data_IF_086725291094
#
_entry.id   IF_086725291094
#
_cell.length_a   1.000
_cell.length_b   1.000
_cell.length_c   1.000
_cell.angle_alpha   90.00
_cell.angle_beta   90.00
_cell.angle_gamma   90.00
#
_symmetry.space_group_name_H-M   'P 1'
#
loop_
_entity.id
_entity.type
_entity.pdbx_description
1 polymer ?
#
# COMPACT_ATOMS: atom_id res chain seq x y z
N UNK A 1 -3.35 -15.08 25.88
CA UNK A 1 -2.56 -14.08 24.63
C UNK A 1 -3.54 -13.79 24.22
N UNK A 2 -4.41 -14.43 23.45
CA UNK A 2 -5.96 -13.74 22.78
C UNK A 2 -6.00 -12.55 22.88
N UNK A 3 -6.67 -11.91 24.51
CA UNK A 3 -7.34 -11.21 25.41
C UNK A 3 -5.98 -10.01 25.16
N UNK A 4 -5.07 -10.49 25.57
CA UNK A 4 -3.51 -9.34 25.73
C UNK A 4 -2.95 -8.70 24.46
N UNK A 5 -3.46 -9.28 23.25
CA UNK A 5 -2.29 -9.13 22.09
C UNK A 5 -3.35 -8.60 21.11
N UNK A 6 -4.37 -9.60 20.27
CA UNK A 6 -5.14 -9.92 19.20
C UNK A 6 -6.34 -8.86 19.17
N UNK A 7 -7.04 -9.43 20.85
CA UNK A 7 -8.33 -8.59 21.31
C UNK A 7 -8.45 -7.45 21.49
N UNK A 8 -7.11 -6.91 22.14
CA UNK A 8 -7.25 -5.62 22.80
C UNK A 8 -7.15 -4.55 22.09
N UNK A 9 -6.74 -4.49 20.77
CA UNK A 9 -7.30 -3.50 20.45
C UNK A 9 -8.25 -3.12 19.79
N UNK A 10 -8.93 -4.34 19.85
CA UNK A 10 -10.46 -4.35 19.10
C UNK A 10 -11.80 -3.75 20.52
N UNK A 11 -10.81 -4.09 21.91
CA UNK A 11 -11.57 -3.74 22.80
C UNK A 11 -11.35 -1.92 23.06
N UNK A 12 -10.28 -1.20 22.62
CA UNK A 12 -9.85 0.05 22.85
C UNK A 12 -10.99 0.77 21.96
N UNK A 13 -11.01 -0.34 20.61
CA UNK A 13 -12.24 1.09 19.88
C UNK A 13 -13.63 0.53 20.00
N UNK A 14 -13.86 -0.73 20.64
CA UNK A 14 -15.34 -0.68 21.43
C UNK A 14 -15.30 0.48 22.10
N UNK A 15 -15.08 0.46 23.30
CA UNK A 15 -14.72 1.37 24.47
C UNK A 15 -14.40 2.75 23.76
N UNK A 16 -14.04 3.32 22.24
CA UNK A 16 -14.14 4.41 21.94
C UNK A 16 -15.30 4.89 21.51
N UNK A 17 -16.15 3.65 20.82
CA UNK A 17 -17.76 4.09 20.43
C UNK A 17 -17.31 3.64 18.92
N UNK A 18 -16.93 3.21 18.75
CA UNK A 18 -16.76 2.23 16.91
C UNK A 18 -17.74 1.73 16.49
N UNK A 19 -18.48 2.37 15.12
CA UNK A 19 -19.71 2.45 14.75
C UNK A 19 -19.90 0.57 14.18
N UNK A 20 -18.99 0.09 13.74
CA UNK A 20 -18.99 -1.40 12.92
C UNK A 20 -17.73 -1.89 13.17
N UNK A 21 -18.02 -3.25 12.99
CA UNK A 21 -16.62 -3.84 13.22
C UNK A 21 -16.53 -5.37 11.95
N UNK A 22 -15.83 -5.11 11.70
CA UNK A 22 -15.54 -6.57 10.26
C UNK A 22 -14.95 -7.50 11.22
N UNK A 23 -15.97 -9.00 10.61
CA UNK A 23 -15.16 -10.31 11.65
C UNK A 23 -14.81 -10.91 9.91
N UNK A 24 -13.01 -11.51 10.43
CA UNK A 24 -12.48 -12.13 9.10
C UNK A 24 -12.91 -13.67 9.08
N UNK A 25 -12.58 -14.23 7.97
CA UNK A 25 -12.62 -15.49 8.05
C UNK A 25 -11.66 -16.74 8.52
N UNK A 26 -11.42 -16.55 9.66
CA UNK A 26 -10.25 -17.00 10.29
C UNK A 26 -10.44 -18.14 11.07
N UNK A 27 -10.23 -19.27 11.07
CA UNK A 27 -10.25 -20.70 11.68
C UNK A 27 -9.86 -20.52 13.28
N UNK A 28 -10.25 -20.51 13.89
CA UNK A 28 -8.97 -20.75 15.44
C UNK A 28 -9.88 -21.72 16.45
N UNK A 29 -9.25 -22.84 15.75
CA UNK A 29 -10.26 -24.55 15.96
C UNK A 29 -9.60 -24.98 17.44
N UNK A 30 -8.91 -24.71 18.43
CA UNK A 30 -8.02 -24.19 19.42
C UNK A 30 -8.77 -23.42 20.52
N UNK A 31 -9.61 -22.66 20.19
CA UNK A 31 -10.61 -21.65 21.17
C UNK A 31 -12.05 -21.29 20.68
N UNK A 32 -12.14 -22.35 20.28
CA UNK A 32 -14.03 -22.54 19.90
C UNK A 32 -14.34 -23.86 20.36
N UNK A 33 -15.70 -24.03 20.09
CA UNK A 33 -16.65 -25.38 20.22
C UNK A 33 -16.63 -25.70 19.22
N UNK A 34 -16.91 -25.55 18.07
CA UNK A 34 -16.91 -25.98 16.89
C UNK A 34 -15.28 -25.35 15.81
N UNK A 35 -14.60 -26.22 16.07
CA UNK A 35 -13.44 -25.77 15.27
C UNK A 35 -13.20 -26.01 13.97
N UNK A 36 -14.12 -26.44 13.40
CA UNK A 36 -14.25 -26.14 11.86
C UNK A 36 -15.04 -25.38 11.45
N UNK A 37 -15.70 -24.05 11.97
CA UNK A 37 -15.88 -22.95 11.31
C UNK A 37 -15.12 -21.28 11.57
N UNK A 38 -15.20 -21.35 10.37
CA UNK A 38 -14.71 -19.92 10.89
C UNK A 38 -15.04 -18.50 11.59
N UNK A 39 -14.46 -17.71 12.33
CA UNK A 39 -15.17 -16.66 12.76
C UNK A 39 -16.54 -16.20 12.41
N UNK A 40 -16.13 -15.15 11.56
CA UNK A 40 -17.74 -15.02 10.88
C UNK A 40 -18.88 -15.82 10.74
N UNK A 41 -19.04 -17.44 10.83
CA UNK A 41 -19.96 -18.46 10.78
C UNK A 41 -20.02 -18.71 12.08
N UNK A 42 -19.64 -18.16 13.13
CA UNK A 42 -19.47 -18.93 14.68
C UNK A 42 -20.31 -18.05 15.47
N UNK A 43 -21.36 -18.53 16.29
CA UNK A 43 -22.03 -17.61 17.13
C UNK A 43 -21.19 -17.24 18.48
N UNK A 44 -19.87 -18.23 18.67
CA UNK A 44 -18.91 -18.24 19.96
C UNK A 44 -18.56 -17.03 19.88
N UNK A 45 -17.59 -16.64 18.74
CA UNK A 45 -16.71 -15.57 18.15
C UNK A 45 -17.71 -14.60 18.35
N UNK A 46 -18.74 -14.16 17.35
CA UNK A 46 -19.24 -13.22 16.75
C UNK A 46 -20.23 -12.63 17.98
N UNK A 47 -21.58 -13.63 18.82
CA UNK A 47 -22.08 -13.34 19.76
C UNK A 47 -21.70 -13.53 21.00
N UNK A 48 -20.92 -14.46 21.81
CA UNK A 48 -20.16 -14.68 22.63
C UNK A 48 -19.03 -13.88 23.23
N UNK A 49 -18.33 -13.99 22.28
CA UNK A 49 -17.14 -13.21 22.90
C UNK A 49 -17.51 -11.66 22.47
N UNK A 50 -17.71 -11.41 21.03
CA UNK A 50 -17.54 -9.88 20.22
C UNK A 50 -19.00 -9.47 21.25
N UNK A 51 -20.43 -9.86 21.08
CA UNK A 51 -21.12 -8.83 21.46
C UNK A 51 -21.40 -9.05 23.08
N UNK A 52 -21.06 -10.06 23.92
CA UNK A 52 -21.39 -10.29 25.41
C UNK A 52 -20.08 -10.30 25.94
N UNK A 53 -19.12 -10.77 25.57
CA UNK A 53 -17.80 -10.66 26.56
C UNK A 53 -16.99 -8.96 26.20
N UNK A 54 -16.88 -8.67 25.04
CA UNK A 54 -16.57 -7.36 24.75
C UNK A 54 -17.40 -6.19 24.89
N UNK A 55 -18.77 -6.11 25.02
CA UNK A 55 -20.04 -5.75 25.33
C UNK A 55 -19.75 -4.52 24.01
N UNK A 56 -19.71 -5.34 22.61
CA UNK A 56 -20.02 -4.46 21.35
C UNK A 56 -21.54 -4.57 20.94
N UNK A 57 -22.07 -3.19 20.92
CA UNK A 57 -23.23 -2.92 20.85
C UNK A 57 -23.51 -2.42 19.11
N UNK A 58 -22.38 -2.05 18.24
CA UNK A 58 -22.83 -1.43 16.88
C UNK A 58 -22.70 -2.83 15.86
N UNK A 59 -22.76 -2.55 14.20
CA UNK A 59 -22.82 -3.03 13.39
C UNK A 59 -21.72 -4.04 12.98
N UNK A 60 -22.12 -5.52 12.86
CA UNK A 60 -21.08 -6.35 12.70
C UNK A 60 -21.39 -7.04 11.34
N UNK A 61 -20.22 -6.42 10.39
CA UNK A 61 -19.82 -7.17 9.30
C UNK A 61 -19.28 -8.28 9.14
N UNK A 62 -19.41 -9.00 8.07
CA UNK A 62 -18.84 -9.92 7.57
C UNK A 62 -17.26 -9.74 6.32
N UNK A 63 -16.34 -9.97 6.51
CA UNK A 63 -15.75 -10.14 5.37
C UNK A 63 -16.30 -10.59 4.26
N UNK A 64 -16.02 -10.13 3.05
CA UNK A 64 -16.35 -10.50 1.87
C UNK A 64 -16.37 -11.79 1.37
N UNK A 65 -17.73 -12.29 1.51
CA UNK A 65 -18.34 -13.84 1.34
C UNK A 65 -17.63 -13.94 -0.04
N UNK A 66 -16.92 -13.61 -0.65
CA UNK A 66 -16.65 -14.32 -2.00
C UNK A 66 -15.05 -14.98 -1.74
N UNK A 67 -14.30 -14.87 -0.70
CA UNK A 67 -13.12 -15.27 -0.19
C UNK A 67 -13.28 -16.56 0.03
N UNK A 68 -11.91 -17.29 -0.66
CA UNK A 68 -11.90 -18.82 -0.19
C UNK A 68 -12.13 -19.07 1.23
N UNK A 69 -11.63 -18.24 1.83
CA UNK A 69 -11.78 -18.67 3.48
C UNK A 69 -13.49 -18.99 3.99
N UNK A 70 -14.29 -18.86 3.11
CA UNK A 70 -15.27 -19.35 3.08
C UNK A 70 -16.22 -20.22 1.90
N UNK A 71 -15.91 -19.53 0.78
CA UNK A 71 -16.50 -19.90 -0.65
C UNK A 71 -15.74 -21.88 -0.98
N UNK A 72 -14.42 -22.11 -0.48
CA UNK A 72 -14.24 -23.20 -0.39
C UNK A 72 -14.57 -24.89 0.40
N UNK A 73 -15.16 -24.25 1.13
CA UNK A 73 -15.61 -25.23 2.47
C UNK A 73 -17.20 -25.10 2.73
N UNK A 74 -17.54 -24.04 1.82
CA UNK A 74 -18.78 -24.14 2.27
C UNK A 74 -19.89 -23.49 1.45
N UNK A 75 -21.38 -23.98 1.33
CA UNK A 75 -21.82 -23.29 0.10
C UNK A 75 -22.68 -22.49 0.85
N UNK A 76 -22.79 -21.32 -0.51
CA UNK A 76 -23.50 -19.95 -0.14
C UNK A 76 -24.57 -19.76 0.56
N UNK A 77 -25.69 -20.65 0.40
CA UNK A 77 -26.97 -20.96 1.56
C UNK A 77 -26.27 -21.06 3.03
N UNK A 78 -25.54 -21.91 3.04
CA UNK A 78 -24.98 -22.60 4.54
C UNK A 78 -24.12 -21.02 4.47
N UNK A 79 -23.07 -20.85 4.19
CA UNK A 79 -22.64 -19.23 4.87
C UNK A 79 -23.17 -18.00 5.27
N UNK A 80 -24.41 -17.97 4.38
CA UNK A 80 -25.12 -16.70 4.63
C UNK A 80 -25.96 -16.73 6.34
N UNK A 81 -26.81 -18.02 6.20
CA UNK A 81 -27.36 -18.05 7.36
C UNK A 81 -27.05 -18.44 8.25
N UNK A 82 -25.46 -19.07 8.82
CA UNK A 82 -24.68 -19.23 9.71
C UNK A 82 -23.98 -18.09 9.97
N UNK A 83 -23.77 -17.07 9.25
CA UNK A 83 -23.22 -15.80 9.21
C UNK A 83 -24.17 -15.10 9.85
N UNK A 84 -25.17 -15.24 9.52
CA UNK A 84 -26.46 -13.94 10.14
C UNK A 84 -26.89 -14.59 11.63
N UNK A 85 -27.39 -16.21 12.25
CA UNK A 85 -27.82 -16.85 12.68
C UNK A 85 -26.14 -16.90 13.85
N UNK A 86 -24.84 -16.30 13.66
CA UNK A 86 -24.08 -16.01 14.39
C UNK A 86 -23.72 -14.49 14.84
N UNK A 87 -24.78 -13.79 14.44
CA UNK A 87 -24.88 -12.41 14.55
C UNK A 87 -24.21 -11.59 13.88
N UNK A 88 -23.91 -11.68 12.75
CA UNK A 88 -23.76 -10.77 11.85
C UNK A 88 -24.46 -9.93 10.73
N UNK A 89 -24.32 -8.04 11.17
CA UNK A 89 -25.91 -7.63 10.54
C UNK A 89 -25.98 -7.39 9.61
N UNK A 90 -24.42 -7.08 8.80
CA UNK A 90 -24.21 -6.70 7.35
C UNK A 90 -23.51 -7.55 6.58
N UNK A 91 -23.97 -8.44 5.36
CA UNK A 91 -23.20 -9.42 4.41
C UNK A 91 -22.43 -8.35 3.86
N UNK A 92 -21.28 -8.80 3.68
CA UNK A 92 -20.02 -8.09 2.60
C UNK A 92 -20.08 -8.89 0.85
N UNK A 93 -20.03 -8.23 -0.12
CA UNK A 93 -19.55 -8.73 -1.10
C UNK A 93 -19.90 -10.43 -1.38
N UNK A 94 -21.46 -10.52 -1.33
CA UNK A 94 -21.98 -12.19 -1.75
C UNK A 94 -22.58 -11.37 -3.47
N UNK A 95 -21.77 -12.42 -4.16
CA UNK A 95 -21.85 -12.15 -5.70
C UNK A 95 -23.63 -12.13 -6.20
N UNK A 96 -24.63 -13.13 -5.45
CA UNK A 96 -25.60 -13.53 -6.25
C UNK A 96 -26.82 -12.29 -5.54
N UNK A 97 -27.02 -11.20 -5.16
CA UNK A 97 -27.97 -10.40 -4.54
C UNK A 97 -29.18 -11.22 -4.33
N UNK A 98 -29.99 -11.47 -5.92
CA UNK A 98 -31.39 -11.71 -5.78
C UNK A 98 -31.11 -13.42 -4.77
N UNK A 99 -30.70 -13.78 -5.11
CA UNK A 99 -30.21 -15.55 -4.82
C UNK A 99 -30.47 -15.30 -3.58
N UNK A 100 -29.23 -14.32 -2.19
CA UNK A 100 -29.28 -14.38 -1.09
C UNK A 100 -30.09 -14.08 -0.76
N UNK A 101 -31.23 -12.65 -1.09
CA UNK A 101 -32.71 -12.48 -0.40
C UNK A 101 -33.21 -13.73 -0.36
N UNK A 102 -33.62 -14.36 -1.69
CA UNK A 102 -34.41 -15.65 -1.54
C UNK A 102 -34.10 -16.46 -0.80
N UNK A 103 -32.82 -17.02 -0.63
CA UNK A 103 -32.20 -17.88 0.73
C UNK A 103 -32.55 -17.53 2.05
N UNK A 104 -32.70 -16.15 2.33
CA UNK A 104 -32.82 -15.50 3.86
C UNK A 104 -34.21 -15.21 3.87
N UNK A 105 -34.68 -15.38 2.52
CA UNK A 105 -36.19 -14.87 3.05
C UNK A 105 -36.95 -16.31 3.75
N UNK A 106 -36.95 -17.42 2.69
CA UNK A 106 -36.84 -18.96 2.49
C UNK A 106 -36.34 -19.72 4.18
N UNK A 107 -35.24 -19.25 4.86
CA UNK A 107 -34.67 -19.03 6.48
C UNK A 107 -35.89 -18.73 7.43
N UNK A 108 -35.98 -17.56 6.77
CA UNK A 108 -36.94 -16.98 7.66
C UNK A 108 -38.62 -17.41 7.43
N UNK A 109 -38.78 -18.18 6.46
CA UNK A 109 -40.36 -18.79 6.65
C UNK A 109 -40.38 -19.99 7.25
N UNK A 110 -39.04 -20.48 7.20
CA UNK A 110 -39.05 -22.04 7.73
C UNK A 110 -38.83 -22.32 9.23
N UNK A 111 -38.41 -20.62 9.83
CA UNK A 111 -38.05 -20.43 11.52
C UNK A 111 -36.17 -20.87 11.60
N UNK A 112 -35.12 -20.69 10.75
CA UNK A 112 -34.21 -21.50 10.61
C UNK A 112 -33.36 -20.17 11.06
N UNK A 113 -34.03 -18.83 10.42
CA UNK A 113 -33.90 -17.43 10.89
C UNK A 113 -34.92 -16.42 11.56
N UNK A 114 -34.71 -16.55 13.07
CA UNK A 114 -35.96 -15.59 13.46
C UNK A 114 -36.24 -14.06 12.61
N UNK A 115 -37.72 -13.63 12.46
CA UNK A 115 -37.59 -12.36 12.17
C UNK A 115 -37.17 -11.23 12.55
N UNK A 116 -37.17 -11.39 14.12
CA UNK A 116 -36.52 -10.59 15.07
C UNK A 116 -35.23 -10.48 15.09
N UNK A 117 -34.36 -11.28 14.31
CA UNK A 117 -33.05 -10.99 14.06
C UNK A 117 -32.88 -10.22 12.95
N UNK A 118 -33.41 -10.19 11.72
CA UNK A 118 -33.67 -9.53 10.75
C UNK A 118 -33.83 -8.10 10.88
N UNK A 119 -35.12 -7.98 11.98
CA UNK A 119 -35.35 -6.87 12.43
C UNK A 119 -34.43 -5.62 13.26
N UNK A 120 -33.56 -6.46 13.96
CA UNK A 120 -32.70 -6.32 14.82
C UNK A 120 -31.57 -5.39 13.90
N UNK A 121 -30.65 -6.37 13.01
CA UNK A 121 -29.73 -6.12 12.15
C UNK A 121 -29.80 -4.61 11.03
N UNK A 122 -31.46 -4.86 10.93
CA UNK A 122 -32.08 -3.72 9.56
C UNK A 122 -32.54 -2.38 10.66
N UNK A 123 -32.57 -2.34 12.03
CA UNK A 123 -32.53 -1.15 12.87
C UNK A 123 -31.20 -0.78 12.93
N UNK A 124 -30.18 -1.79 13.68
CA UNK A 124 -28.95 -0.80 13.33
C UNK A 124 -28.21 -0.03 12.56
N UNK A 125 -28.61 -0.77 10.66
CA UNK A 125 -28.06 -0.05 9.63
C UNK A 125 -29.43 1.03 9.95
N UNK A 126 -30.51 1.30 9.73
CA UNK A 126 -30.90 2.79 10.19
C UNK A 126 -30.28 3.36 10.98
N UNK A 127 -30.21 3.37 12.54
CA UNK A 127 -29.52 4.26 12.98
C UNK A 127 -28.00 4.59 12.73
N UNK A 128 -27.43 3.49 12.22
CA UNK A 128 -26.19 4.16 11.29
C UNK A 128 -26.65 4.98 10.13
N UNK A 129 -27.62 4.67 9.23
CA UNK A 129 -27.97 5.89 7.87
C UNK A 129 -28.51 7.48 8.68
N UNK A 130 -29.23 6.85 9.81
CA UNK A 130 -29.72 8.52 10.61
C UNK A 130 -28.38 9.07 11.28
N UNK A 131 -27.26 8.69 11.82
CA UNK A 131 -25.89 9.30 12.62
C UNK A 131 -25.53 9.98 11.32
N UNK A 132 -25.22 9.58 10.39
CA UNK A 132 -24.59 10.63 9.06
C UNK A 132 -25.27 11.11 8.23
N UNK A 133 -26.72 10.90 9.38
CA UNK A 133 -27.80 12.52 8.25
C UNK A 133 -28.29 12.18 6.94
N UNK A 134 -28.53 10.61 6.61
CA UNK A 134 -28.42 9.98 4.95
C UNK A 134 -29.48 10.59 4.52
N UNK A 135 -30.49 10.53 5.92
CA UNK A 135 -32.38 10.73 5.11
C UNK A 135 -31.98 12.16 4.86
N UNK A 136 -31.39 13.01 5.65
CA UNK A 136 -31.30 14.62 4.92
C UNK A 136 -30.75 14.89 3.53
N UNK A 137 -29.51 14.13 3.57
CA UNK A 137 -28.52 14.31 2.21
C UNK A 137 -28.08 13.39 1.88
N UNK A 138 -28.04 12.49 0.98
CA UNK A 138 -28.24 11.31 0.26
C UNK A 138 -27.10 11.68 -0.68
N UNK A 139 -27.02 12.44 -1.21
CA UNK A 139 -26.18 13.32 -3.08
C UNK A 139 -25.19 13.85 -2.12
N UNK A 140 -23.79 14.20 -3.02
CA UNK A 140 -22.73 14.70 -2.93
C UNK A 140 -22.58 15.71 -4.26
N UNK A 141 -22.23 16.92 -3.86
CA UNK A 141 -22.35 17.93 -4.58
C UNK A 141 -20.46 17.50 -5.33
N UNK A 142 -20.68 17.21 -6.49
CA UNK A 142 -18.85 16.82 -7.50
C UNK A 142 -18.42 18.11 -7.94
N UNK A 143 -18.93 19.73 -7.39
CA UNK A 143 -18.41 20.43 -7.68
C UNK A 143 -17.79 21.01 -6.45
N UNK A 144 -18.60 20.56 -5.54
CA UNK A 144 -17.50 21.05 -4.03
C UNK A 144 -16.43 19.28 -3.27
N UNK A 145 -17.16 18.69 -4.29
CA UNK A 145 -15.96 17.65 -3.84
C UNK A 145 -14.59 17.77 -4.69
N UNK A 146 -14.35 18.37 -5.73
CA UNK A 146 -13.56 18.71 -6.55
C UNK A 146 -12.56 19.93 -5.82
N UNK A 147 -13.33 20.41 -5.23
CA UNK A 147 -12.41 21.68 -4.15
C UNK A 147 -12.18 20.77 -2.45
N UNK A 148 -12.49 19.71 -2.19
CA UNK A 148 -11.79 19.36 -1.19
C UNK A 148 -11.05 17.64 -1.22
N UNK A 149 -11.20 17.34 -2.43
CA UNK A 149 -10.42 15.88 -3.16
C UNK A 149 -8.80 16.88 -3.44
N UNK A 150 -8.04 16.25 -2.69
CA UNK A 150 -6.66 16.73 -3.63
C UNK A 150 -6.28 17.92 -2.99
N UNK A 151 -6.42 18.69 -2.01
CA UNK A 151 -6.18 20.24 -1.32
C UNK A 151 -4.78 19.55 -0.73
N UNK A 152 -4.18 20.69 -1.19
CA UNK A 152 -3.21 21.08 -0.43
C UNK A 152 -2.46 20.42 0.89
N UNK A 153 -3.35 21.48 1.93
CA UNK A 153 -3.33 21.02 3.43
C UNK A 153 -3.01 19.55 3.90
N UNK A 154 -4.13 18.38 3.02
CA UNK A 154 -3.91 16.98 3.07
C UNK A 154 -2.41 16.50 2.36
N UNK A 155 -2.11 17.07 1.41
CA UNK A 155 -0.41 16.64 1.11
C UNK A 155 0.26 17.29 1.94
N UNK A 156 0.17 18.64 2.26
CA UNK A 156 1.43 18.58 3.63
C UNK A 156 1.22 18.01 4.53
N UNK A 157 0.04 17.47 5.29
CA UNK A 157 0.15 16.36 6.27
C UNK A 157 0.65 14.85 5.46
N UNK A 158 0.51 14.41 4.44
CA UNK A 158 0.88 13.53 3.92
C UNK A 158 1.94 13.26 4.24
N UNK A 159 2.60 14.30 3.66
CA UNK A 159 4.30 14.49 3.16
C UNK A 159 5.14 14.32 4.77
N UNK A 160 3.91 14.87 5.58
CA UNK A 160 5.45 14.97 6.16
C UNK A 160 4.97 14.13 7.35
N UNK A 161 3.89 13.14 7.38
CA UNK A 161 3.19 11.87 7.78
C UNK A 161 4.47 10.60 7.37
N UNK A 162 5.33 10.61 6.01
CA UNK A 162 5.86 9.29 5.41
C UNK A 162 7.08 10.27 5.45
N UNK A 163 7.46 11.32 5.55
CA UNK A 163 8.71 12.12 6.10
C UNK A 163 9.37 11.76 7.65
N UNK A 164 8.64 11.58 8.34
CA UNK A 164 8.34 11.48 9.99
C UNK A 164 8.77 9.74 9.86
N UNK A 165 8.06 8.63 8.77
CA UNK A 165 7.87 7.37 8.85
C UNK A 165 9.18 6.96 8.20
N UNK A 166 10.16 7.32 8.00
CA UNK A 166 11.42 6.71 6.54
C UNK A 166 12.37 6.53 7.91
N UNK A 167 12.33 5.23 8.37
CA UNK A 167 13.72 4.71 9.57
C UNK A 167 14.79 4.03 8.93
N UNK A 168 15.73 4.62 9.65
CA UNK A 168 17.40 4.10 9.19
C UNK A 168 17.49 2.94 9.88
N UNK A 169 17.55 1.83 9.74
CA UNK A 169 17.53 0.84 10.16
C UNK A 169 19.01 0.14 10.85
N UNK A 170 20.17 0.41 9.76
CA UNK A 170 21.41 0.18 9.74
C UNK A 170 22.09 0.99 9.07
N UNK A 171 23.05 1.49 9.58
CA UNK A 171 23.82 2.21 8.66
C UNK A 171 25.59 1.81 9.21
N UNK A 172 26.01 0.84 8.82
CA UNK A 172 27.42 0.91 9.21
C UNK A 172 28.37 1.42 7.39
N UNK A 173 27.92 1.93 6.75
CA UNK A 173 28.41 2.51 5.57
C UNK A 173 29.21 3.91 5.56
N UNK A 174 29.70 4.45 4.93
CA UNK A 174 30.37 5.53 4.81
C UNK A 174 29.81 6.51 3.56
N UNK A 175 28.42 6.07 3.24
CA UNK A 175 27.75 6.54 2.15
C UNK A 175 26.41 7.18 2.54
N UNK A 176 26.01 7.19 4.05
CA UNK A 176 24.78 7.91 4.49
C UNK A 176 25.27 8.49 5.44
N UNK A 177 24.85 10.11 5.46
CA UNK A 177 24.40 10.99 4.72
C UNK A 177 24.97 10.82 3.53
N UNK A 178 24.18 11.04 1.90
CA UNK A 178 24.88 10.91 1.27
C UNK A 178 26.17 11.45 0.88
N UNK A 179 27.08 10.94 0.58
CA UNK A 179 28.36 11.68 0.74
C UNK A 179 29.25 10.98 -0.99
N UNK A 180 28.95 12.18 -2.01
CA UNK A 180 29.10 11.92 -3.12
C UNK A 180 30.09 12.95 -3.75
N UNK A 181 31.34 12.37 -4.14
CA UNK A 181 32.30 13.01 -4.96
C UNK A 181 31.89 13.69 -6.16
N UNK A 182 32.29 15.25 -6.43
CA UNK A 182 31.60 15.97 -7.46
C UNK A 182 31.23 14.74 -8.91
N UNK A 183 31.80 13.92 -9.04
CA UNK A 183 31.18 13.48 -10.51
C UNK A 183 31.23 12.43 -10.38
N UNK A 184 31.41 11.59 -9.21
CA UNK A 184 30.73 10.14 -8.71
C UNK A 184 29.98 9.55 -9.04
N UNK A 185 29.54 8.95 -10.61
CA UNK A 185 28.21 8.12 -10.46
C UNK A 185 27.97 7.30 -9.64
N UNK A 186 26.82 7.67 -9.82
CA UNK A 186 25.62 6.53 -7.99
C UNK A 186 24.76 5.86 -9.17
N UNK A 187 25.17 4.58 -8.46
CA UNK A 187 24.27 3.35 -9.69
C UNK A 187 23.32 3.29 -8.63
N UNK A 188 21.58 3.31 -9.43
CA UNK A 188 20.56 2.99 -8.63
C UNK A 188 19.90 2.12 -9.41
N UNK A 189 19.13 1.32 -8.66
CA UNK A 189 18.83 -0.12 -8.64
C UNK A 189 17.91 -0.56 -8.63
N UNK A 190 16.75 -0.61 -9.46
CA UNK A 190 15.09 -0.88 -8.83
C UNK A 190 14.86 -2.49 -9.00
N UNK A 191 14.45 -3.24 -7.98
CA UNK A 191 14.32 -4.22 -7.88
C UNK A 191 12.66 -4.98 -7.82
N UNK A 192 12.48 -5.34 -8.52
CA UNK A 192 11.18 -5.59 -8.43
C UNK A 192 10.63 -7.02 -8.13
N UNK A 193 9.38 -7.70 -7.12
CA UNK A 193 9.41 -8.65 -6.74
C UNK A 193 8.45 -10.05 -7.85
N UNK A 194 8.21 -9.32 -8.90
CA UNK A 194 7.23 -9.79 -9.45
C UNK A 194 7.36 -9.51 -11.15
N UNK A 195 6.83 -10.20 -11.87
CA UNK A 195 7.80 -10.67 -13.39
C UNK A 195 7.29 -9.14 -13.88
N UNK A 196 8.13 -9.16 -15.48
CA UNK A 196 7.49 -8.12 -16.45
C UNK A 196 7.56 -6.79 -15.95
N UNK A 197 8.51 -5.88 -15.34
CA UNK A 197 8.13 -4.80 -14.81
C UNK A 197 9.93 -3.98 -14.53
N UNK A 198 10.01 -3.78 -15.89
CA UNK A 198 11.13 -2.42 -15.93
C UNK A 198 11.16 -1.23 -15.75
N UNK A 199 10.02 -0.63 -15.03
CA UNK A 199 9.74 0.69 -14.40
C UNK A 199 10.55 1.25 -14.09
N UNK A 200 11.17 2.75 -14.18
CA UNK A 200 11.75 3.87 -13.34
C UNK A 200 11.64 4.20 -12.37
N UNK A 201 11.79 4.06 -11.04
CA UNK A 201 10.39 4.51 -9.89
C UNK A 201 10.66 5.66 -10.07
N UNK A 202 9.93 6.46 -9.19
CA UNK A 202 9.88 7.78 -8.96
C UNK A 202 11.07 8.18 -7.93
N UNK A 203 11.29 7.71 -7.19
CA UNK A 203 12.76 7.55 -6.13
C UNK A 203 13.80 7.63 -7.08
N UNK A 204 14.20 7.10 -8.21
CA UNK A 204 15.41 6.74 -9.25
C UNK A 204 14.91 8.27 -10.11
N UNK A 205 13.74 8.36 -10.81
CA UNK A 205 13.06 9.56 -11.54
C UNK A 205 13.49 10.50 -10.62
N UNK A 206 13.55 10.90 -9.39
CA UNK A 206 13.44 12.36 -8.77
C UNK A 206 14.96 12.10 -8.09
N UNK A 207 15.75 11.26 -7.83
CA UNK A 207 17.42 11.61 -7.64
C UNK A 207 17.87 12.30 -9.00
N UNK A 208 17.45 11.05 -10.29
CA UNK A 208 17.83 11.75 -11.08
C UNK A 208 17.52 13.20 -11.74
N UNK A 209 16.46 13.88 -11.73
CA UNK A 209 16.28 15.59 -11.80
C UNK A 209 16.91 16.35 -10.84
N UNK A 210 17.27 15.56 -9.73
CA UNK A 210 18.03 16.44 -8.50
C UNK A 210 19.33 16.98 -9.37
N UNK A 211 20.04 16.48 -10.11
CA UNK A 211 21.29 16.57 -10.87
C UNK A 211 22.10 15.84 -10.68
N UNK A 212 22.20 14.55 -9.65
CA UNK A 212 23.21 13.71 -9.38
C UNK A 212 23.33 12.71 -10.44
N UNK A 213 24.61 12.55 -11.14
CA UNK A 213 25.36 11.65 -11.99
C UNK A 213 24.89 10.31 -11.12
N UNK A 214 23.04 10.01 -12.15
CA UNK A 214 22.76 8.46 -12.04
C UNK A 214 22.93 7.62 -12.77
N UNK A 215 23.38 6.53 -13.17
CA UNK A 215 23.26 5.41 -13.71
C UNK A 215 22.03 4.18 -13.02
N UNK A 216 20.84 4.32 -13.83
CA UNK A 216 19.70 3.74 -13.20
C UNK A 216 19.65 2.07 -13.70
N UNK A 217 19.60 0.96 -13.25
CA UNK A 217 19.20 -0.14 -13.62
C UNK A 217 17.84 -0.45 -13.10
N UNK A 218 16.95 -1.24 -13.85
CA UNK A 218 15.59 -1.65 -13.69
C UNK A 218 15.72 -3.66 -13.54
N UNK A 219 15.48 -3.97 -12.33
CA UNK A 219 15.37 -5.87 -12.31
C UNK A 219 14.37 -6.23 -11.63
N UNK A 220 13.62 -7.43 -12.21
CA UNK A 220 12.31 -8.39 -11.89
C UNK A 220 12.29 -9.80 -11.41
N UNK A 221 11.63 -10.16 -11.22
CA UNK A 221 11.37 -11.65 -11.30
C UNK A 221 11.47 -12.50 -12.75
N UNK A 222 11.76 -12.23 -13.50
CA UNK A 222 11.32 -12.43 -15.26
C UNK A 222 13.10 -12.76 -15.63
N UNK A 223 13.25 -11.99 -14.96
CA UNK A 223 15.17 -11.94 -15.37
C UNK A 223 16.17 -12.94 -15.11
N UNK A 224 16.66 -13.35 -16.07
CA UNK A 224 17.74 -14.32 -16.21
C UNK A 224 18.30 -13.86 -15.29
N UNK A 225 19.21 -15.23 -14.71
CA UNK A 225 20.87 -15.12 -13.93
C UNK A 225 22.05 -14.73 -14.83
N UNK A 226 22.14 -14.44 -16.07
CA UNK A 226 22.50 -14.35 -17.10
C UNK A 226 22.57 -12.50 -17.10
N UNK A 227 21.51 -12.31 -16.89
CA UNK A 227 21.41 -10.63 -17.04
C UNK A 227 21.74 -10.51 -15.83
N UNK A 228 21.68 -10.91 -14.40
CA UNK A 228 22.47 -10.60 -13.04
C UNK A 228 23.63 -10.36 -13.69
N UNK A 229 24.88 -11.54 -13.80
CA UNK A 229 26.12 -11.70 -13.51
C UNK A 229 26.01 -10.20 -14.47
N UNK A 230 25.25 -10.01 -15.84
CA UNK A 230 25.87 -9.13 -16.79
C UNK A 230 25.72 -7.69 -16.44
N UNK A 231 25.04 -7.46 -15.49
CA UNK A 231 24.91 -6.15 -14.74
C UNK A 231 26.02 -5.61 -13.91
N UNK A 232 26.36 -7.22 -13.02
CA UNK A 232 27.52 -7.39 -11.85
C UNK A 232 28.67 -6.69 -12.65
N UNK A 233 28.85 -7.93 -13.78
CA UNK A 233 30.44 -6.79 -14.37
C UNK A 233 30.22 -5.52 -15.01
N UNK A 234 29.56 -5.06 -15.38
CA UNK A 234 29.47 -3.60 -15.31
C UNK A 234 29.66 -2.56 -14.31
N UNK A 235 29.58 -2.79 -12.65
CA UNK A 235 29.33 -2.01 -11.49
C UNK A 235 30.87 -1.74 -11.09
N UNK A 236 31.32 -0.76 -11.22
CA UNK A 236 32.85 -0.86 -10.23
C UNK A 236 33.05 -1.58 -8.93
N UNK A 237 33.97 -2.01 -8.47
CA UNK A 237 34.35 -2.55 -7.01
C UNK A 237 34.45 -0.98 -6.45
N UNK A 238 33.45 -0.83 -5.41
CA UNK A 238 33.24 0.03 -4.12
C UNK A 238 32.12 1.28 -4.73
N UNK A 239 31.74 0.90 -5.94
CA UNK A 239 30.86 2.26 -6.09
C UNK A 239 29.27 2.43 -5.09
N UNK A 240 28.94 3.79 -5.23
CA UNK A 240 28.34 3.84 -4.79
C UNK A 240 26.35 3.52 -5.57
N UNK A 241 26.27 2.70 -4.35
CA UNK A 241 24.91 2.04 -4.80
C UNK A 241 23.52 2.81 -4.22
N UNK A 242 22.47 3.03 -4.87
CA UNK A 242 21.36 3.19 -3.83
C UNK A 242 20.27 1.90 -4.26
N UNK A 243 19.70 0.85 -3.54
CA UNK A 243 19.14 -0.30 -4.15
C UNK A 243 17.39 -0.22 -3.63
N UNK A 244 16.28 0.00 -5.10
CA UNK A 244 14.84 0.35 -4.27
C UNK A 244 14.82 -1.19 -4.38
N UNK A 245 14.18 -1.80 -3.13
CA UNK A 245 13.51 -3.22 -2.82
C UNK A 245 11.68 -2.80 -2.97
N UNK A 246 11.10 -3.25 -4.47
CA UNK A 246 9.66 -2.93 -3.99
C UNK A 246 9.60 -4.29 -3.73
N UNK A 247 9.46 -4.80 -2.54
CA UNK A 247 9.52 -6.24 -1.87
C UNK A 247 8.04 -6.24 -1.64
N UNK A 248 6.85 -6.54 -1.69
CA UNK A 248 5.56 -6.39 -0.44
C UNK A 248 4.91 -7.45 -0.67
N UNK A 249 4.15 -7.82 0.54
CA UNK A 249 3.72 -9.17 1.06
C UNK A 249 2.38 -8.82 -0.04
N UNK A 250 1.79 -10.26 -0.50
CA UNK A 250 0.70 -10.34 -1.85
C UNK A 250 0.07 -11.64 -1.20
N UNK A 251 -1.43 -11.70 -1.73
CA UNK A 251 -2.22 -12.96 -1.64
C UNK A 251 -1.23 -13.84 -2.32
N UNK A 252 -1.63 -15.38 -2.55
CA UNK A 252 -1.16 -16.16 -3.54
C UNK A 252 0.49 -16.45 -3.59
N UNK A 253 1.18 -15.22 -3.32
CA UNK A 253 2.56 -14.72 -3.52
C UNK A 253 3.69 -16.56 -2.95
N UNK A 254 3.24 -16.66 -1.93
CA UNK A 254 3.46 -17.84 -0.60
C UNK A 254 5.20 -17.49 -0.27
N UNK A 255 5.98 -16.32 -0.32
CA UNK A 255 7.22 -15.76 0.10
C UNK A 255 6.99 -14.23 0.52
N UNK A 256 7.89 -14.29 1.50
CA UNK A 256 8.43 -12.87 2.34
C UNK A 256 9.09 -12.04 1.17
N UNK A 257 10.30 -12.76 1.19
CA UNK A 257 11.38 -12.50 0.36
C UNK A 257 11.20 -12.50 -1.25
N UNK A 258 12.32 -11.88 -1.39
CA UNK A 258 12.39 -11.33 -3.10
C UNK A 258 12.97 -12.75 -3.19
N UNK A 259 12.91 -13.21 -5.12
CA UNK A 259 12.88 -14.70 -5.58
C UNK A 259 14.70 -14.62 -5.36
N UNK A 260 15.53 -15.94 -5.21
CA UNK A 260 16.65 -16.53 -5.10
C UNK A 260 17.25 -15.80 -5.56
N UNK A 261 17.29 -15.46 -7.04
CA UNK A 261 18.02 -14.96 -7.83
C UNK A 261 18.34 -13.53 -7.61
N UNK A 262 17.50 -12.44 -6.95
CA UNK A 262 17.23 -11.37 -6.90
C UNK A 262 17.71 -11.47 -5.53
N UNK A 263 18.24 -12.55 -4.46
CA UNK A 263 19.01 -12.25 -3.21
C UNK A 263 20.00 -12.49 -3.27
N UNK A 264 20.57 -13.67 -4.21
CA UNK A 264 21.88 -13.73 -4.82
C UNK A 264 22.43 -12.62 -5.33
N UNK A 265 21.71 -12.11 -6.26
CA UNK A 265 22.52 -10.65 -6.71
C UNK A 265 22.52 -9.77 -5.64
N UNK A 266 21.58 -9.45 -4.81
CA UNK A 266 21.72 -7.86 -3.41
C UNK A 266 23.37 -8.40 -2.81
N UNK A 267 23.50 -10.39 -2.99
CA UNK A 267 24.52 -10.73 -1.78
C UNK A 267 25.57 -10.34 -2.71
N UNK A 268 25.84 -10.55 -4.31
CA UNK A 268 27.03 -10.03 -5.17
C UNK A 268 27.31 -8.54 -4.88
N UNK A 269 26.86 -8.06 -5.01
CA UNK A 269 26.79 -6.84 -4.75
C UNK A 269 26.86 -6.23 -3.78
N UNK A 270 26.82 -6.74 -2.33
CA UNK A 270 27.72 -6.24 -1.17
C UNK A 270 28.66 -6.93 -0.94
N UNK A 271 29.17 -8.22 -1.76
CA UNK A 271 30.33 -8.51 -1.76
C UNK A 271 31.53 -7.31 -2.59
N UNK A 272 30.67 -6.45 -3.10
CA UNK A 272 31.41 -5.40 -4.24
C UNK A 272 31.17 -4.26 -3.63
N UNK A 273 30.72 -3.86 -3.04
CA UNK A 273 30.79 -2.44 -2.32
C UNK A 273 30.14 -2.18 -1.45
N UNK A 274 30.78 -2.03 -0.19
CA UNK A 274 30.83 -0.83 0.88
C UNK A 274 29.53 -0.37 0.93
N UNK A 275 29.62 0.91 -0.43
CA UNK A 275 29.14 1.69 0.14
C UNK A 275 27.43 1.65 -1.39
N UNK A 276 26.50 0.54 0.06
CA UNK A 276 25.53 -0.28 -0.78
C UNK A 276 24.32 0.32 0.34
N UNK A 277 23.26 0.97 -0.22
CA UNK A 277 21.86 1.06 0.68
C UNK A 277 20.42 0.68 0.32
N UNK A 278 20.62 -0.22 1.33
CA UNK A 278 19.10 -1.23 0.54
C UNK A 278 17.80 -0.70 0.89
N UNK A 279 17.02 -0.17 0.70
CA UNK A 279 15.70 0.72 0.47
C UNK A 279 14.57 -0.15 0.76
N UNK A 280 13.76 -0.65 1.88
CA UNK A 280 12.78 -1.58 1.41
C UNK A 280 11.26 -1.07 1.06
N UNK A 281 10.47 -1.05 0.40
CA UNK A 281 9.13 -0.40 -0.37
C UNK A 281 8.29 -1.66 -0.58
N UNK A 282 8.41 -1.96 1.30
CA UNK A 282 6.99 -3.35 1.40
C UNK A 282 7.32 -3.71 3.02
N UNK A 283 8.40 -5.28 2.56
CA UNK A 283 8.50 -5.54 3.92
C UNK A 283 9.54 -5.15 4.26
N UNK A 284 9.32 -5.36 5.91
CA UNK A 284 10.58 -4.65 6.37
C UNK A 284 11.49 -5.68 7.09
N UNK A 285 11.33 -6.62 6.78
CA UNK A 285 12.13 -7.96 6.97
C UNK A 285 13.22 -8.01 6.25
N UNK A 286 13.26 -7.85 5.14
CA UNK A 286 14.39 -8.28 4.14
C UNK A 286 15.80 -8.12 4.67
N UNK A 287 16.02 -7.44 5.59
CA UNK A 287 17.30 -8.00 6.00
C UNK A 287 17.99 -8.34 6.77
N UNK A 288 17.01 -9.34 6.68
CA UNK A 288 17.34 -10.85 7.72
C UNK A 288 17.32 -11.69 6.70
N UNK A 289 17.66 -11.41 5.52
CA UNK A 289 18.10 -12.80 4.48
C UNK A 289 19.29 -11.60 3.85
N UNK A 290 19.92 -10.72 4.14
CA UNK A 290 20.95 -10.02 3.70
C UNK A 290 21.37 -9.74 4.84
N UNK A 291 22.06 -9.73 5.62
CA UNK A 291 22.29 -8.74 7.20
C UNK A 291 23.78 -8.36 7.18
N UNK A 292 24.72 -8.52 5.78
CA UNK A 292 25.60 -8.54 5.72
C UNK A 292 25.11 -6.64 5.14
N UNK A 293 24.55 -6.51 4.47
CA UNK A 293 23.78 -5.43 3.77
C UNK A 293 24.43 -3.85 4.52
N UNK A 294 25.58 -2.70 4.07
CA UNK A 294 26.15 -2.22 4.76
C UNK A 294 24.52 -1.25 5.46
N UNK A 295 24.02 -1.00 4.67
CA UNK A 295 22.76 0.39 5.10
C UNK A 295 21.73 -0.42 4.61
N UNK A 296 20.37 -0.02 5.39
CA UNK A 296 19.06 -0.42 5.71
C UNK A 296 18.12 0.49 6.61
N UNK A 297 17.25 0.84 5.04
CA UNK A 297 16.07 2.02 5.13
C UNK A 297 14.77 1.38 5.01
N UNK A 298 13.70 1.13 5.86
CA UNK A 298 12.52 1.08 5.88
C UNK A 298 11.72 1.96 5.16
N UNK A 299 11.40 2.20 3.65
CA UNK A 299 10.35 3.13 3.60
C UNK A 299 9.07 2.71 3.42
N UNK A 300 8.66 1.87 3.63
CA UNK A 300 7.43 0.92 4.21
C UNK A 300 6.38 0.95 2.81
N UNK A 301 6.10 1.65 1.79
CA UNK A 301 4.96 1.55 0.56
C UNK A 301 6.00 2.24 -0.72
N UNK A 302 5.62 1.28 -1.97
CA UNK A 302 6.35 1.44 -2.78
C UNK A 302 5.10 2.95 -3.70
N UNK A 303 4.01 3.47 -2.67
CA UNK A 303 3.88 4.69 -3.66
C UNK A 303 4.33 5.99 -3.41
N UNK A 304 4.08 6.72 -4.35
CA UNK A 304 4.58 7.96 -4.55
C UNK A 304 5.06 8.81 -3.07
N UNK A 305 4.15 8.74 -2.23
CA UNK A 305 3.99 9.79 -1.04
C UNK A 305 5.62 9.12 -0.45
N UNK A 306 5.29 7.57 -0.26
CA UNK A 306 6.64 7.12 0.80
C UNK A 306 7.39 7.76 -0.22
N UNK A 307 8.29 6.97 -1.49
CA UNK A 307 8.50 7.63 -2.70
C UNK A 307 9.66 9.09 -2.39
N UNK A 308 8.80 9.56 -2.53
CA UNK A 308 8.78 11.02 -2.14
C UNK A 308 9.56 11.77 -0.80
N UNK A 309 8.86 11.32 0.12
CA UNK A 309 9.48 11.53 1.71
C UNK A 309 11.15 10.58 1.37
N UNK A 310 11.35 9.79 0.81
CA UNK A 310 12.27 8.96 0.90
C UNK A 310 13.59 10.13 0.30
N UNK A 311 13.30 10.12 -1.01
CA UNK A 311 13.78 11.19 -2.11
C UNK A 311 14.62 12.89 -1.31
N UNK A 312 13.31 13.35 -0.06
CA UNK A 312 14.02 14.05 0.60
C UNK A 312 14.48 14.09 1.41
N UNK A 313 14.76 12.63 2.40
CA UNK A 313 15.86 12.32 3.45
C UNK A 313 17.00 12.38 2.30
N UNK A 314 16.89 11.43 1.70
CA UNK A 314 18.29 11.03 0.90
C UNK A 314 19.11 12.28 0.63
N UNK A 315 18.07 13.18 -0.23
CA UNK A 315 19.28 14.53 -0.84
C UNK A 315 19.35 15.83 0.77
N UNK A 316 18.85 15.49 1.83
CA UNK A 316 18.88 16.05 3.08
C UNK A 316 17.96 17.15 3.08
N UNK A 317 17.08 17.04 2.70
CA UNK A 317 15.94 18.02 3.16
C UNK A 317 15.21 18.00 4.00
N UNK A 318 15.12 16.20 4.71
CA UNK A 318 14.41 16.04 6.54
C UNK A 318 15.35 15.26 6.50
N UNK A 319 15.49 15.12 8.08
CA UNK A 319 16.10 14.03 8.89
C UNK A 319 15.53 12.46 8.48
N UNK A 320 16.44 11.48 9.07
CA UNK A 320 15.85 10.30 9.56
C UNK A 320 15.17 10.40 10.61
N UNK A 321 13.97 9.75 11.04
CA UNK A 321 13.74 10.19 12.28
C UNK A 321 12.05 9.19 12.39
N UNK A 322 12.22 8.32 12.03
CA UNK A 322 11.59 7.04 11.95
C UNK A 322 11.83 6.04 12.90
N UNK A 323 10.87 5.31 13.91
CA UNK A 323 10.92 4.02 14.48
C UNK A 323 10.30 2.79 14.01
N UNK A 324 11.06 1.81 14.09
CA UNK A 324 9.93 0.98 13.90
C UNK A 324 8.81 0.32 14.75
N UNK A 325 7.76 0.08 13.86
CA UNK A 325 6.37 -0.19 15.08
C UNK A 325 6.68 -1.43 15.28
N UNK A 326 7.46 -2.89 14.77
CA UNK A 326 7.75 -3.56 14.80
C UNK A 326 9.72 -4.26 15.58
N UNK A 327 9.40 -5.48 16.01
CA UNK A 327 10.58 -6.09 16.05
C UNK A 327 11.17 -6.93 14.79
N UNK A 328 12.31 -6.29 14.23
CA UNK A 328 13.18 -7.28 13.11
C UNK A 328 14.10 -8.01 14.08
N UNK A 329 13.52 -9.52 14.07
CA UNK A 329 14.42 -10.49 14.76
C UNK A 329 15.44 -10.52 14.61
N UNK A 330 16.77 -10.41 15.08
CA UNK A 330 18.10 -10.35 15.52
C UNK A 330 18.83 -8.99 14.53
N UNK A 331 18.02 -7.96 13.90
CA UNK A 331 18.49 -6.81 13.72
C UNK A 331 17.85 -5.54 14.70
N UNK A 332 16.91 -5.45 15.11
CA UNK A 332 16.54 -4.32 15.67
C UNK A 332 14.87 -4.68 16.35
N UNK A 333 14.99 -4.17 17.24
CA UNK A 333 13.88 -4.13 18.12
C UNK A 333 12.61 -2.82 18.06
N UNK A 334 11.81 -3.37 18.48
CA UNK A 334 10.44 -2.15 18.04
C UNK A 334 10.74 -0.94 18.70
N UNK A 335 10.90 0.27 18.11
CA UNK A 335 10.96 1.34 18.50
C UNK A 335 12.17 1.99 18.16
N UNK A 336 13.16 0.76 17.75
CA UNK A 336 14.70 1.33 17.12
C UNK A 336 14.18 2.29 15.73
N UNK A 337 15.76 3.68 15.67
CA UNK A 337 15.63 3.61 14.48
C UNK A 337 16.92 4.73 15.04
N UNK A 338 17.89 4.45 13.67
CA UNK A 338 18.83 5.91 14.09
C UNK A 338 18.11 7.01 13.44
N UNK A 339 18.80 7.93 14.68
CA UNK A 339 17.96 9.45 14.07
C UNK A 339 19.47 9.99 13.68
N UNK A 340 19.18 9.82 12.52
CA UNK A 340 20.39 11.05 11.70
C UNK A 340 19.83 12.41 10.92
N UNK A 341 20.79 12.84 11.26
CA UNK A 341 20.43 14.77 10.89
C UNK A 341 21.63 14.64 9.45
N UNK A 342 20.52 15.28 8.71
CA UNK A 342 20.97 15.69 7.33
C UNK A 342 21.22 17.02 6.89
N UNK A 343 22.16 16.93 5.96
CA UNK A 343 22.50 18.21 5.24
C UNK A 343 21.96 18.01 3.59
N UNK A 344 21.76 19.20 3.28
CA UNK A 344 21.41 19.63 1.88
C UNK A 344 22.74 19.03 1.73
N UNK A 345 22.59 17.95 0.28
CA UNK A 345 22.89 17.10 -0.93
C UNK A 345 23.82 18.42 -1.48
N UNK A 346 25.36 18.50 -1.66
CA UNK A 346 25.64 19.83 -2.73
C UNK A 346 25.37 19.31 -3.99
N UNK A 347 24.48 19.72 -4.59
CA UNK A 347 24.22 19.32 -6.61
C UNK A 347 25.26 20.42 -7.20
N UNK A 348 25.66 20.22 -7.92
CA UNK A 348 26.38 21.03 -8.93
C UNK A 348 25.24 21.44 -10.08
N UNK A 349 24.97 22.75 -9.47
CA UNK A 349 24.01 23.61 -10.31
C UNK A 349 24.45 23.74 -11.87
N UNK A 350 24.04 22.41 -12.72
CA UNK A 350 24.03 22.53 -14.22
C UNK A 350 23.47 24.21 -14.34
N UNK A 351 24.09 24.97 -15.10
CA UNK A 351 23.96 26.67 -15.67
C UNK A 351 22.78 26.06 -17.05
N UNK A 352 21.45 25.66 -16.77
CA UNK A 352 20.76 25.78 -17.79
C UNK A 352 20.32 26.62 -18.17
N UNK A 353 20.54 27.26 -19.36
CA UNK A 353 19.66 28.04 -19.84
C UNK A 353 18.00 28.00 -20.33
N UNK A 354 17.13 28.88 -19.24
CA UNK A 354 15.75 28.28 -19.98
C UNK A 354 15.48 28.02 -21.16
N UNK A 355 14.98 27.02 -21.73
CA UNK A 355 14.48 26.60 -22.92
C UNK A 355 13.16 27.73 -23.31
N UNK A 356 12.90 28.13 -24.34
CA UNK A 356 11.55 28.68 -24.80
C UNK A 356 10.46 28.42 -24.04
N UNK A 357 9.78 29.34 -23.27
CA UNK A 357 8.70 28.78 -22.30
C UNK A 357 7.69 28.50 -23.28
N UNK A 358 7.03 27.00 -22.98
CA UNK A 358 6.21 26.75 -24.06
C UNK A 358 5.02 27.23 -22.92
N UNK A 359 4.24 28.32 -23.42
CA UNK A 359 2.86 29.21 -22.87
C UNK A 359 1.71 28.01 -23.42
N UNK A 360 1.11 27.16 -22.57
CA UNK A 360 -0.20 26.49 -22.43
C UNK A 360 -0.90 27.55 -22.67
N UNK A 361 -2.01 27.59 -23.75
CA UNK A 361 -3.05 28.47 -23.73
C UNK A 361 -4.14 27.86 -24.36
N UNK A 362 -5.54 27.96 -23.86
CA UNK A 362 -6.58 26.82 -25.14
C UNK A 362 -6.67 27.86 -25.98
N UNK A 363 -6.98 27.14 -27.14
CA UNK A 363 -7.54 28.13 -28.42
C UNK A 363 -8.44 29.12 -28.51
N UNK A 364 -9.55 29.32 -27.46
CA UNK A 364 -10.17 30.55 -26.99
C UNK A 364 -9.64 31.82 -26.70
N UNK A 365 -8.30 31.79 -25.70
CA UNK A 365 -7.53 32.58 -25.34
C UNK A 365 -6.44 33.67 -26.38
N UNK A 366 -6.32 32.36 -27.45
CA UNK A 366 -5.64 33.08 -28.61
C UNK A 366 -6.86 33.51 -30.02
N UNK A 367 -8.00 32.99 -30.04
CA UNK A 367 -8.80 33.12 -30.69
C UNK A 367 -8.57 32.11 -31.81
N UNK A 368 -7.75 31.10 -31.55
CA UNK A 368 -7.37 30.02 -32.85
C UNK A 368 -8.91 29.74 -32.86
N UNK A 369 -9.34 29.48 -34.24
CA UNK A 369 -9.88 28.30 -34.81
C UNK A 369 -9.53 27.27 -35.03
N UNK A 370 -10.37 26.08 -33.81
CA UNK A 370 -9.95 24.80 -34.38
C UNK A 370 -11.03 23.77 -34.78
N UNK A 371 -11.84 24.45 -35.20
CA UNK A 371 -13.21 23.88 -36.08
C UNK A 371 -12.75 22.11 -36.44
N UNK A 372 -11.91 22.24 -37.17
CA UNK A 372 -11.34 20.94 -37.95
C UNK A 372 -10.30 20.33 -37.44
N UNK A 373 -9.90 20.47 -36.21
CA UNK A 373 -9.64 20.10 -35.45
C UNK A 373 -9.90 19.12 -34.42
N UNK A 374 -11.47 19.24 -34.33
CA UNK A 374 -12.56 18.31 -33.73
C UNK A 374 -12.04 16.89 -34.25
N UNK A 375 -12.36 17.26 -35.68
CA UNK A 375 -12.73 15.79 -35.99
C UNK A 375 -11.66 14.65 -36.29
N UNK A 376 -10.07 15.28 -36.66
CA UNK A 376 -9.12 14.79 -35.95
C UNK A 376 -8.84 14.15 -34.79
N UNK A 377 -9.28 14.59 -33.91
CA UNK A 377 -8.84 14.20 -32.56
C UNK A 377 -10.02 13.39 -32.22
N UNK A 378 -10.84 13.09 -32.50
CA UNK A 378 -12.22 12.02 -32.55
C UNK A 378 -12.15 11.13 -33.48
N UNK A 379 -11.05 11.25 -34.50
CA UNK A 379 -10.74 10.24 -35.52
C UNK A 379 -9.96 9.47 -34.53
N UNK A 380 -8.32 10.35 -33.96
CA UNK A 380 -7.47 9.57 -33.17
C UNK A 380 -7.97 9.05 -32.25
N UNK A 381 -8.51 9.79 -31.53
CA UNK A 381 -9.26 8.67 -29.84
C UNK A 381 -10.00 7.49 -30.52
N UNK A 382 -10.96 7.62 -31.55
CA UNK A 382 -11.32 5.98 -31.93
C UNK A 382 -10.58 4.89 -32.83
N UNK A 383 -9.41 5.45 -33.37
CA UNK A 383 -8.19 4.80 -33.29
C UNK A 383 -7.41 3.96 -32.71
N UNK A 384 -6.96 4.55 -31.55
CA UNK A 384 -6.26 4.08 -30.23
C UNK A 384 -5.96 5.25 -29.15
N UNK A 385 -5.88 6.91 -30.03
CA UNK A 385 -4.91 7.87 -29.01
C UNK A 385 -5.78 7.74 -26.99
N UNK A 386 -5.90 7.23 -26.24
CA UNK A 386 -6.01 7.26 -24.80
C UNK A 386 -5.08 7.67 -23.39
N UNK A 387 -5.41 8.29 -22.60
CA UNK A 387 -6.78 8.63 -22.02
C UNK A 387 -7.24 9.96 -22.28
N UNK A 388 -6.08 10.71 -23.59
CA UNK A 388 -6.90 11.87 -24.40
C UNK A 388 -5.65 12.28 -25.55
N UNK A 389 -5.98 13.21 -25.83
CA UNK A 389 -4.89 13.85 -27.14
C UNK A 389 -4.45 15.03 -26.85
N UNK A 390 -2.88 15.23 -27.53
CA UNK A 390 -2.34 17.02 -27.28
C UNK A 390 -1.94 17.48 -28.48
N UNK A 391 -2.21 18.44 -28.71
CA UNK A 391 -2.08 18.94 -30.16
C UNK A 391 -0.71 20.18 -29.94
N UNK A 392 0.40 19.53 -30.00
CA UNK A 392 1.69 20.47 -30.59
C UNK A 392 1.48 21.13 -32.01
N UNK A 393 1.19 22.60 -31.62
CA UNK A 393 1.30 23.85 -32.85
C UNK A 393 2.38 24.51 -32.64
N UNK A 394 3.57 24.24 -33.55
CA UNK A 394 4.19 25.47 -33.50
C UNK A 394 4.21 26.69 -34.62
#
# INVERSE_FOLDING_TARGET
>A
RLWSLELKPFQTVIDAGVDAMMVAHVHAPDFQPNANLPATLSSFWVTDILRKEMGFNGVVVTDAMGMGGVTRNYSDPYALIHAINAGCDFILQNYNLKRSIDNVEDAVKRGIISEERINDAALKMLKLKEKVSLQQQRYISMNETKKILGNEEFRVSANEIASKSITLVKNDNSFLPLTIGEKEEIIVIDIYDHPNNHEESTTTRKLKRSGLPIRSLQVDESDTKMYYESILKTIPDNAPIILNAFASPSAWKNRIYLPTQQMEFIHALNQKSHRLILISFGNPYLIRGLPETPAYICAWKGNDVMQNALVASLLGKTNFTGKLPITIPEVADRGFGIQLEQEMVKIATKQATPGKLVKHVMPYEIKANNYDLHSFLKEAVSDSAWPGAVLLAT
#
